data_IF_555591289457
#
_entry.id   IF_555591289457
#
_cell.length_a   1.000
_cell.length_b   1.000
_cell.length_c   1.000
_cell.angle_alpha   90.00
_cell.angle_beta   90.00
_cell.angle_gamma   90.00
#
_symmetry.space_group_name_H-M   'P 1'
#
loop_
_entity.id
_entity.type
_entity.pdbx_description
1 polymer ?
#
# COMPACT_ATOMS: atom_id res chain seq x y z
N UNK A 1 4.08 -10.70 3.51
CA UNK A 1 4.60 -9.31 2.48
C UNK A 1 4.50 -9.66 1.10
N UNK A 2 4.56 -10.27 0.36
CA UNK A 2 4.97 -10.36 -0.69
C UNK A 2 3.81 -9.80 -1.64
N UNK A 3 2.65 -10.05 -1.34
CA UNK A 3 0.87 -9.75 -1.62
C UNK A 3 0.55 -7.96 -1.71
N UNK A 4 1.23 -7.34 -0.17
CA UNK A 4 1.55 -6.04 -0.08
C UNK A 4 1.87 -5.38 -0.85
N UNK A 5 3.58 -6.12 -1.17
CA UNK A 5 4.43 -5.13 -1.82
C UNK A 5 4.42 -5.22 -3.35
N UNK A 6 3.41 -6.60 -4.04
CA UNK A 6 2.71 -6.41 -5.26
C UNK A 6 1.91 -5.44 -5.28
N UNK A 7 1.18 -5.23 -4.42
CA UNK A 7 -0.07 -4.29 -4.61
C UNK A 7 0.63 -3.00 -4.41
N UNK A 8 1.46 -2.70 -3.97
CA UNK A 8 2.24 -1.54 -3.47
C UNK A 8 3.18 -0.91 -4.73
N UNK A 9 3.90 -2.04 -5.80
CA UNK A 9 4.25 -1.63 -6.96
C UNK A 9 3.50 -1.74 -7.80
N UNK A 10 2.32 -2.18 -7.69
CA UNK A 10 1.24 -1.97 -8.96
C UNK A 10 0.60 -0.62 -8.49
N UNK A 11 0.31 -0.36 -7.54
CA UNK A 11 -0.08 1.07 -7.18
C UNK A 11 0.76 2.44 -7.27
N UNK A 12 2.16 2.26 -7.51
CA UNK A 12 2.94 2.97 -8.05
C UNK A 12 3.31 3.11 -9.29
N UNK A 13 3.38 2.01 -9.97
CA UNK A 13 3.47 2.20 -11.47
C UNK A 13 2.26 2.42 -12.25
N UNK A 14 0.68 2.18 -12.02
CA UNK A 14 -0.17 3.19 -11.97
C UNK A 14 -0.53 4.33 -11.77
N UNK A 15 0.02 4.52 -11.02
CA UNK A 15 0.50 6.61 -10.32
C UNK A 15 0.95 6.55 -10.99
N UNK A 16 2.31 6.52 -11.22
CA UNK A 16 3.59 7.13 -12.18
C UNK A 16 3.19 7.15 -13.87
N UNK A 17 2.27 6.34 -14.25
CA UNK A 17 1.55 6.40 -15.63
C UNK A 17 0.70 7.46 -15.64
N UNK A 18 -0.52 7.08 -14.81
CA UNK A 18 -1.63 8.28 -14.80
C UNK A 18 -0.94 9.79 -14.66
N UNK A 19 0.27 9.80 -13.81
CA UNK A 19 1.12 11.33 -13.59
C UNK A 19 1.85 11.72 -14.68
N UNK A 20 1.92 10.85 -15.43
CA UNK A 20 2.97 10.85 -16.80
C UNK A 20 4.46 11.00 -15.52
N UNK A 21 4.87 10.57 -14.81
CA UNK A 21 6.32 11.00 -14.08
C UNK A 21 7.13 9.52 -14.47
N UNK A 22 6.91 8.82 -15.24
CA UNK A 22 7.80 7.75 -15.53
C UNK A 22 6.85 6.69 -16.62
N UNK A 23 7.86 7.07 -18.18
CA UNK A 23 7.64 5.91 -19.39
C UNK A 23 7.32 4.66 -18.99
N UNK A 24 6.15 4.17 -19.92
CA UNK A 24 5.87 2.66 -20.27
C UNK A 24 6.62 1.51 -20.15
N UNK A 25 7.78 2.25 -21.16
CA UNK A 25 9.46 1.61 -20.99
C UNK A 25 10.29 1.09 -19.15
N UNK A 26 10.16 2.17 -19.01
CA UNK A 26 10.98 2.48 -17.37
C UNK A 26 10.13 1.81 -16.18
N UNK A 27 8.50 1.73 -16.28
CA UNK A 27 7.81 1.21 -15.83
C UNK A 27 7.97 -0.31 -15.78
N UNK A 28 8.32 -0.86 -17.12
CA UNK A 28 8.26 -2.03 -17.53
C UNK A 28 9.58 -3.03 -17.01
N UNK A 29 10.34 -1.82 -16.97
CA UNK A 29 11.95 -2.38 -16.98
C UNK A 29 12.13 -2.52 -15.05
N UNK A 30 11.42 -1.62 -14.72
CA UNK A 30 10.90 -2.03 -12.96
C UNK A 30 10.46 -2.91 -12.50
N UNK A 31 9.36 -3.54 -12.96
CA UNK A 31 8.92 -5.21 -12.88
C UNK A 31 10.35 -5.88 -13.21
N UNK A 32 10.54 -5.99 -14.23
CA UNK A 32 11.62 -7.08 -14.97
C UNK A 32 13.18 -7.18 -14.17
N UNK A 33 13.47 -6.00 -14.08
CA UNK A 33 14.73 -5.56 -13.09
C UNK A 33 14.33 -6.14 -11.39
N UNK A 34 13.31 -5.94 -11.05
CA UNK A 34 12.53 -6.92 -9.66
C UNK A 34 12.62 -8.19 -9.85
N UNK A 35 12.60 -8.58 -11.11
CA UNK A 35 12.49 -10.49 -10.96
C UNK A 35 11.07 -10.65 -11.16
N UNK A 36 10.11 -10.14 -11.46
CA UNK A 36 8.75 -9.95 -11.16
C UNK A 36 7.82 -9.64 -12.81
N UNK A 37 6.26 -10.17 -13.20
CA UNK A 37 6.09 -9.96 -14.55
C UNK A 37 5.03 -8.65 -14.28
N UNK A 38 5.18 -8.04 -15.34
CA UNK A 38 4.10 -6.53 -15.46
C UNK A 38 2.86 -7.20 -15.22
N UNK A 39 2.07 -6.69 -14.06
CA UNK A 39 0.63 -7.46 -14.32
C UNK A 39 -0.37 -7.29 -15.50
N UNK A 40 -1.24 -8.05 -15.68
CA UNK A 40 -1.61 -8.41 -16.64
C UNK A 40 -3.31 -7.78 -16.03
N UNK A 41 -4.22 -7.42 -16.19
CA UNK A 41 -5.71 -7.03 -16.13
C UNK A 41 -6.15 -8.21 -16.74
N UNK A 42 -6.89 -9.06 -15.99
CA UNK A 42 -7.59 -10.21 -16.50
C UNK A 42 -9.21 -9.92 -16.50
N UNK A 43 -9.36 -9.37 -16.38
CA UNK A 43 -11.07 -8.69 -15.40
C UNK A 43 -11.30 -7.26 -15.80
N UNK A 44 -12.06 -6.61 -16.09
CA UNK A 44 -12.27 -4.99 -15.81
C UNK A 44 -13.95 -5.05 -15.97
N UNK A 45 -14.44 -4.47 -14.97
CA UNK A 45 -15.80 -4.03 -14.36
C UNK A 45 -16.16 -2.33 -14.81
N UNK A 46 -14.41 -1.51 -14.20
CA UNK A 46 -14.67 -0.48 -14.66
C UNK A 46 -14.63 0.36 -16.10
N UNK A 47 -13.48 -0.21 -16.65
CA UNK A 47 -13.42 0.38 -17.85
C UNK A 47 -14.08 0.13 -18.92
N UNK A 48 -14.03 -1.41 -18.90
CA UNK A 48 -14.77 -2.27 -19.68
C UNK A 48 -13.85 -2.35 -20.93
N UNK A 49 -12.17 -2.00 -20.84
CA UNK A 49 -11.43 -2.50 -21.74
C UNK A 49 -11.40 -4.09 -22.45
N UNK A 50 -11.19 -4.51 -23.04
CA UNK A 50 -10.53 -5.65 -23.93
C UNK A 50 -9.66 -6.54 -23.41
N UNK A 51 -10.43 -7.37 -22.48
CA UNK A 51 -9.26 -8.13 -21.39
C UNK A 51 -9.30 -9.39 -22.07
N UNK A 52 -7.48 -9.96 -21.87
CA UNK A 52 -6.24 -9.60 -20.88
C UNK A 52 -6.01 -8.38 -21.73
N UNK A 53 -5.71 -7.20 -20.73
CA UNK A 53 -4.94 -5.62 -21.01
C UNK A 53 -3.68 -5.70 -20.23
N UNK A 54 -2.53 -5.85 -20.88
CA UNK A 54 -1.62 -4.77 -20.20
C UNK A 54 -1.77 -3.55 -19.35
N UNK A 55 -0.72 -3.94 -18.32
CA UNK A 55 -0.78 -2.69 -17.32
C UNK A 55 -0.92 -0.92 -18.26
N UNK A 56 0.38 -1.34 -19.11
CA UNK A 56 0.89 0.21 -19.99
C UNK A 56 -0.93 0.49 -20.55
N UNK A 57 -1.61 -0.01 -21.17
CA UNK A 57 -2.69 -0.20 -22.13
C UNK A 57 -3.70 0.37 -21.41
N UNK A 58 -3.74 -0.26 -20.01
CA UNK A 58 -5.00 0.05 -18.69
C UNK A 58 -4.83 1.26 -18.20
N UNK A 59 -3.46 1.84 -17.96
CA UNK A 59 -3.43 3.05 -17.36
C UNK A 59 -3.71 3.77 -18.52
N UNK A 60 -3.19 3.49 -20.04
CA UNK A 60 -3.71 4.95 -20.91
C UNK A 60 -5.33 4.57 -21.23
N UNK A 61 -6.28 3.81 -21.11
CA UNK A 61 -7.69 3.62 -20.65
C UNK A 61 -8.26 4.05 -19.37
N UNK A 62 -7.45 4.13 -18.34
CA UNK A 62 -8.29 4.34 -16.97
C UNK A 62 -7.98 6.23 -16.99
N UNK A 63 -6.71 6.72 -17.34
CA UNK A 63 -6.41 8.36 -17.89
C UNK A 63 -7.45 8.96 -18.50
N UNK A 64 -8.28 8.25 -19.89
CA UNK A 64 -9.09 8.66 -20.37
C UNK A 64 -10.54 8.41 -20.04
N UNK A 65 -10.53 7.69 -19.29
CA UNK A 65 -12.01 7.87 -18.08
C UNK A 65 -11.67 8.65 -17.25
N UNK A 66 -10.82 8.93 -17.40
CA UNK A 66 -10.84 10.30 -15.98
C UNK A 66 -10.41 9.99 -14.89
N UNK A 67 -9.64 8.89 -14.38
CA UNK A 67 -8.94 8.53 -13.19
C UNK A 67 -7.70 9.44 -13.44
N UNK A 68 -7.69 9.83 -12.17
CA UNK A 68 -6.58 10.70 -11.53
C UNK A 68 -5.64 10.08 -11.05
N UNK A 69 -5.52 9.02 -10.19
CA UNK A 69 -4.87 8.34 -8.95
C UNK A 69 -5.62 7.02 -8.87
N UNK A 70 -4.81 6.12 -8.23
CA UNK A 70 -4.57 4.95 -7.48
C UNK A 70 -4.43 4.86 -6.24
N UNK A 71 -4.95 4.28 -5.00
CA UNK A 71 -4.28 4.44 -3.66
C UNK A 71 -4.48 3.29 -2.92
N UNK A 72 -3.30 3.02 -2.25
CA UNK A 72 -3.12 1.56 -1.58
C UNK A 72 -4.01 1.83 0.03
N UNK A 73 -5.19 0.25 -0.06
CA UNK A 73 -5.81 0.35 1.08
C UNK A 73 -5.54 -0.83 1.84
N UNK A 74 -4.24 -0.39 2.76
CA UNK A 74 -3.83 -1.74 3.57
C UNK A 74 -5.00 -1.95 5.01
N UNK A 75 -5.74 -3.20 4.63
CA UNK A 75 -6.57 -3.92 5.11
C UNK A 75 -6.22 -4.62 6.50
N UNK A 76 -6.49 -4.60 8.14
CA UNK A 76 -6.51 -4.84 8.86
C UNK A 76 -7.54 -4.38 9.62
N UNK A 77 -7.83 -5.04 10.97
CA UNK A 77 -8.88 -5.14 11.86
C UNK A 77 -9.24 -3.73 12.74
N UNK A 78 -7.72 -3.33 13.00
CA UNK A 78 -7.03 -1.99 13.91
C UNK A 78 -7.12 -0.78 12.65
N UNK A 79 -7.23 -0.67 11.69
CA UNK A 79 -7.18 0.39 10.93
C UNK A 79 -8.88 0.81 10.43
N UNK A 80 -8.64 1.64 10.42
CA UNK A 80 -10.08 2.46 9.68
C UNK A 80 -10.49 1.75 8.57
N UNK A 81 -11.64 1.22 8.14
CA UNK A 81 -11.87 0.56 6.74
C UNK A 81 -12.32 1.53 6.07
N UNK A 82 -11.22 1.55 4.74
CA UNK A 82 -10.74 2.90 3.68
C UNK A 82 -11.49 2.67 2.15
N UNK A 83 -11.76 0.68 2.05
CA UNK A 83 -11.98 0.46 0.44
C UNK A 83 -13.75 0.54 0.76
N UNK A 84 -13.55 1.23 -0.81
CA UNK A 84 -15.44 1.66 -0.95
C UNK A 84 -16.21 0.68 -1.22
N UNK A 85 -17.50 0.57 -0.77
CA UNK A 85 -18.52 -0.63 -0.87
C UNK A 85 -18.64 -1.98 -2.27
N UNK A 86 -18.75 -2.55 -1.87
CA UNK A 86 -18.86 -3.25 -3.53
C UNK A 86 -19.75 -4.17 -3.59
N UNK A 87 -20.53 -4.66 -4.60
CA UNK A 87 -21.22 -5.68 -4.74
C UNK A 87 -21.38 -7.09 -3.65
N UNK A 88 -22.73 -7.40 -3.65
CA UNK A 88 -22.15 -8.89 -2.68
C UNK A 88 -21.84 -9.87 -3.39
N UNK A 89 -21.38 -10.30 -4.32
CA UNK A 89 -20.65 -11.38 -5.16
C UNK A 89 -19.45 -11.21 -4.74
N UNK A 90 -18.55 -9.76 -4.68
CA UNK A 90 -17.13 -9.62 -4.55
C UNK A 90 -16.62 -8.94 -2.95
N UNK A 91 -17.97 -8.81 -2.35
CA UNK A 91 -17.61 -8.49 -0.52
C UNK A 91 -16.43 -9.15 0.09
N UNK A 92 -16.70 -10.93 -0.08
CA UNK A 92 -15.75 -11.44 0.81
C UNK A 92 -14.45 -11.63 -0.02
N UNK A 93 -14.21 -11.48 -1.41
CA UNK A 93 -13.02 -10.99 -2.14
C UNK A 93 -12.06 -9.94 -1.49
N UNK A 94 -12.83 -8.73 -1.75
CA UNK A 94 -12.53 -7.25 -1.48
C UNK A 94 -12.29 -7.39 0.29
N UNK A 95 -13.21 -7.46 0.69
CA UNK A 95 -12.62 -7.56 2.06
C UNK A 95 -11.41 -8.63 2.64
N UNK A 96 -11.12 -9.86 2.38
CA UNK A 96 -10.18 -10.19 2.76
C UNK A 96 -8.30 -10.06 2.01
N UNK A 97 -8.43 -9.76 1.07
CA UNK A 97 -7.59 -9.10 0.42
C UNK A 97 -6.49 -7.68 1.19
N UNK A 98 -5.27 -8.32 1.36
CA UNK A 98 -4.50 -7.54 2.57
C UNK A 98 -4.21 -6.15 2.15
N UNK A 99 -4.68 -5.44 0.99
CA UNK A 99 -3.96 -4.49 0.51
C UNK A 99 -4.71 -3.89 -0.84
N UNK A 100 -5.74 -3.86 -1.20
CA UNK A 100 -6.70 -3.15 -2.35
C UNK A 100 -6.12 -2.64 -2.65
N UNK A 101 -6.26 -2.20 -4.36
CA UNK A 101 -5.58 -0.59 -4.39
C UNK A 101 -7.03 0.12 -5.13
N UNK A 102 -7.19 1.19 -4.63
CA UNK A 102 -8.70 1.49 -4.60
C UNK A 102 -8.03 3.00 -5.89
N UNK A 103 -9.27 2.69 -6.57
CA UNK A 103 -9.21 3.68 -8.48
C UNK A 103 -10.18 4.75 -7.89
N UNK A 104 -9.67 6.09 -8.36
CA UNK A 104 -9.79 7.86 -8.07
C UNK A 104 -10.38 8.17 -9.02
N UNK A 105 -11.18 9.23 -9.47
CA UNK A 105 -11.40 10.19 -10.06
C UNK A 105 -11.94 11.34 -9.24
N UNK A 106 -10.72 11.96 -9.14
CA UNK A 106 -10.74 12.79 -8.42
C UNK A 106 -10.95 12.26 -6.74
N UNK A 107 -12.24 13.23 -5.91
CA UNK A 107 -12.71 12.69 -4.70
C UNK A 107 -13.26 11.31 -4.95
N UNK A 108 -14.03 10.56 -5.70
CA UNK A 108 -14.62 9.83 -5.77
C UNK A 108 -13.78 8.26 -6.02
N UNK A 109 -14.40 7.48 -5.71
CA UNK A 109 -13.67 6.02 -5.25
C UNK A 109 -14.55 5.27 -6.86
N UNK A 110 -13.89 5.16 -7.81
CA UNK A 110 -14.91 4.30 -8.64
C UNK A 110 -14.33 2.72 -8.80
N UNK A 111 -13.91 2.33 -8.52
CA UNK A 111 -13.45 1.07 -8.21
C UNK A 111 -11.84 0.11 -7.51
N UNK A 112 -11.91 -1.03 -7.25
CA UNK A 112 -10.68 -1.51 -7.03
C UNK A 112 -10.05 -2.78 -7.69
N UNK A 113 -8.78 -2.39 -7.55
CA UNK A 113 -8.15 -3.91 -8.15
C UNK A 113 -7.32 -4.41 -7.14
N UNK A 114 -7.67 -5.84 -7.86
CA UNK A 114 -7.20 -6.85 -6.80
C UNK A 114 -5.87 -7.97 -7.44
N UNK A 115 -4.96 -7.99 -6.39
CA UNK A 115 -3.73 -8.94 -7.05
C UNK A 115 -4.26 -10.24 -7.01
N UNK A 116 -4.04 -10.97 -7.91
CA UNK A 116 -4.84 -12.68 -7.46
C UNK A 116 -3.32 -13.42 -7.36
N UNK A 117 -3.29 -14.62 -6.88
CA UNK A 117 -2.21 -15.83 -6.67
C UNK A 117 -1.23 -16.03 -7.88
N UNK A 118 -2.07 -15.41 -9.11
CA UNK A 118 -0.94 -15.44 -10.28
C UNK A 118 -0.51 -14.15 -10.44
N UNK A 119 -0.30 -13.17 -10.14
CA UNK A 119 -0.27 -11.32 -10.03
C UNK A 119 -1.25 -11.29 -11.14
N UNK A 120 -2.35 -11.71 -11.67
CA UNK A 120 -3.15 -11.49 -12.41
C UNK A 120 -3.73 -10.44 -11.65
N UNK A 121 -3.97 -9.26 -11.98
CA UNK A 121 -5.33 -8.14 -11.40
C UNK A 121 -6.67 -8.62 -12.58
N UNK A 122 -7.48 -8.23 -11.27
CA UNK A 122 -8.99 -7.87 -11.06
C UNK A 122 -9.16 -6.14 -10.54
N UNK A 123 -10.19 -5.91 -12.10
CA UNK A 123 -10.95 -4.53 -11.57
C UNK A 123 -12.24 -4.88 -11.30
N UNK A 124 -12.50 -4.46 -10.40
CA UNK A 124 -14.01 -4.47 -9.62
C UNK A 124 -14.86 -3.31 -9.60
N UNK A 125 -15.89 -2.93 -9.96
CA UNK A 125 -16.68 -2.05 -10.06
C UNK A 125 -17.06 -1.72 -8.20
N UNK A 126 -17.33 -0.54 -7.52
CA UNK A 126 -17.45 0.00 -6.67
C UNK A 126 -18.82 0.73 -6.76
N UNK A 127 -19.17 1.09 -5.68
CA UNK A 127 -20.60 2.37 -5.50
C UNK A 127 -19.99 3.30 -5.32
N UNK A 128 -20.36 4.40 -5.82
CA UNK A 128 -19.96 5.52 -6.19
C UNK A 128 -19.94 6.07 -4.60
N UNK A 129 -18.39 6.42 -4.04
CA UNK A 129 -18.22 7.36 -2.58
C UNK A 129 -17.04 7.93 -2.85
N UNK A 130 -16.95 8.99 -1.54
CA UNK A 130 -16.28 9.54 -2.02
C UNK A 130 -15.27 9.37 -0.40
N UNK A 131 -14.44 9.70 -0.82
CA UNK A 131 -12.90 9.53 0.37
C UNK A 131 -12.14 10.60 0.53
N UNK A 132 -12.92 10.98 1.94
CA UNK A 132 -12.12 11.70 2.87
C UNK A 132 -11.65 11.71 3.82
N UNK A 133 -9.73 11.43 3.53
CA UNK A 133 -9.03 10.86 4.82
C UNK A 133 -9.13 11.81 6.06
N UNK A 134 -9.25 11.08 7.24
CA UNK A 134 -9.21 12.05 8.71
C UNK A 134 -8.11 12.54 8.63
N UNK A 135 -6.99 11.75 7.98
CA UNK A 135 -5.41 13.26 8.27
C UNK A 135 -5.41 13.15 6.58
N UNK A 136 -5.02 14.17 6.31
CA UNK A 136 -4.65 14.90 5.23
C UNK A 136 -3.02 15.05 5.65
N UNK A 137 -2.22 13.73 6.04
CA UNK A 137 -0.64 14.01 5.96
C UNK A 137 -0.08 14.01 4.98
N UNK A 138 0.80 14.61 4.40
CA UNK A 138 2.04 14.87 3.44
C UNK A 138 2.95 13.34 3.63
N UNK A 139 3.52 12.49 2.48
CA UNK A 139 4.80 11.85 2.67
C UNK A 139 5.87 12.16 3.69
N UNK A 140 5.91 13.40 3.45
CA UNK A 140 6.83 14.08 4.40
C UNK A 140 6.41 13.91 6.03
N UNK A 141 4.90 14.14 6.40
CA UNK A 141 4.76 14.70 7.56
C UNK A 141 4.17 12.94 7.96
N UNK A 142 3.74 12.67 7.22
CA UNK A 142 3.89 10.70 7.19
C UNK A 142 4.75 10.16 8.19
N UNK A 143 6.29 10.19 7.34
CA UNK A 143 7.20 9.85 7.57
C UNK A 143 7.73 10.42 8.62
N UNK A 144 7.85 11.84 9.30
CA UNK A 144 8.08 12.55 10.62
C UNK A 144 7.35 11.50 11.74
N UNK A 145 5.73 11.47 11.57
CA UNK A 145 4.99 11.04 12.37
C UNK A 145 5.56 9.19 12.74
N UNK A 146 5.78 8.53 11.29
CA UNK A 146 6.50 7.33 11.73
C UNK A 146 7.52 7.19 12.52
N UNK A 147 8.39 8.32 12.01
CA UNK A 147 9.98 7.80 12.16
C UNK A 147 9.90 8.23 14.53
N UNK A 148 9.07 8.98 14.46
CA UNK A 148 8.84 9.70 15.45
C UNK A 148 8.67 8.74 16.96
N UNK A 149 7.39 7.67 16.30
CA UNK A 149 6.59 6.20 17.01
C UNK A 149 7.67 5.17 17.01
N UNK A 150 8.63 5.08 15.52
CA UNK A 150 9.35 4.34 15.49
C UNK A 150 10.91 4.33 16.71
N UNK A 151 10.35 5.56 16.87
CA UNK A 151 12.00 5.61 17.85
C UNK A 151 11.64 5.46 19.27
N UNK A 152 10.20 6.05 19.20
CA UNK A 152 9.44 5.88 20.86
C UNK A 152 9.64 3.93 21.04
N UNK A 153 9.48 3.19 19.61
CA UNK A 153 9.07 2.08 20.10
C UNK A 153 10.47 1.14 20.20
N UNK A 154 11.75 1.69 20.00
CA UNK A 154 12.74 1.12 19.77
C UNK A 154 13.38 1.49 21.09
N UNK A 155 12.79 2.22 21.59
CA UNK A 155 13.15 2.64 23.28
C UNK A 155 12.41 2.20 24.20
N UNK A 156 11.20 1.79 23.72
CA UNK A 156 10.59 0.82 24.66
C UNK A 156 10.25 -0.68 24.76
N UNK A 157 10.96 -1.17 23.54
CA UNK A 157 10.88 -2.53 23.40
C UNK A 157 12.76 -3.13 24.20
N UNK A 158 13.63 -2.17 24.13
CA UNK A 158 14.66 -2.42 24.91
C UNK A 158 14.70 -2.06 26.62
N UNK A 159 13.65 -1.79 27.14
CA UNK A 159 13.28 -1.12 28.28
C UNK A 159 12.37 -2.35 28.68
N UNK A 160 11.65 -3.04 28.34
CA UNK A 160 10.78 -4.40 28.47
C UNK A 160 10.79 -5.37 28.19
N UNK A 161 10.17 -6.06 28.64
CA UNK A 161 9.79 -7.69 27.87
C UNK A 161 8.74 -7.50 26.63
N UNK A 162 9.34 -7.75 25.51
CA UNK A 162 7.82 -7.91 24.79
C UNK A 162 8.67 -9.37 23.61
N UNK A 163 7.50 -9.73 22.86
CA UNK A 163 7.53 -10.95 22.27
C UNK A 163 8.68 -10.94 21.17
N UNK A 164 9.34 -11.86 21.40
CA UNK A 164 10.94 -12.18 20.45
C UNK A 164 10.64 -11.45 19.07
N UNK A 165 9.65 -12.04 18.69
CA UNK A 165 9.24 -11.88 17.04
C UNK A 165 8.92 -9.77 16.87
N UNK A 166 8.72 -8.91 17.80
CA UNK A 166 8.97 -8.17 17.88
C UNK A 166 10.39 -7.09 18.23
N UNK A 167 11.72 -7.77 18.60
CA UNK A 167 12.17 -7.47 19.11
C UNK A 167 13.54 -7.64 18.02
N UNK A 168 13.39 -8.79 17.66
CA UNK A 168 13.88 -9.40 16.69
C UNK A 168 14.20 -8.66 14.40
N UNK A 169 12.79 -7.58 14.76
CA UNK A 169 12.33 -7.81 13.17
C UNK A 169 13.17 -6.50 12.43
N UNK A 170 12.79 -6.50 11.20
CA UNK A 170 13.16 -5.93 10.12
C UNK A 170 13.03 -4.17 10.66
N UNK A 171 11.63 -4.23 11.12
CA UNK A 171 11.27 -2.69 11.32
C UNK A 171 12.77 -2.00 12.27
N UNK A 172 13.16 -2.76 13.15
CA UNK A 172 14.36 -1.96 13.48
C UNK A 172 15.82 -1.83 12.97
N UNK A 173 15.80 -2.23 11.70
CA UNK A 173 17.14 -1.91 10.59
C UNK A 173 16.72 -1.03 9.50
N UNK A 174 15.66 0.08 9.96
CA UNK A 174 15.34 1.94 9.62
C UNK A 174 16.87 2.28 9.24
N UNK A 175 18.10 1.81 9.37
CA UNK A 175 19.47 2.11 9.15
C UNK A 175 19.92 1.14 8.36
N UNK A 176 19.48 -0.13 7.58
CA UNK A 176 19.85 -0.87 6.86
C UNK A 176 20.22 -0.27 5.34
N UNK A 177 21.34 -0.70 4.84
CA UNK A 177 21.21 -0.23 3.91
C UNK A 177 19.85 -1.07 2.55
N UNK A 178 18.92 -0.98 2.15
CA UNK A 178 18.50 -1.69 1.02
C UNK A 178 19.55 -1.01 -0.32
N UNK A 179 19.71 -2.20 -0.90
CA UNK A 179 20.75 -2.49 -1.91
C UNK A 179 20.01 -1.32 -2.80
N UNK A 180 20.57 -0.79 -4.14
CA UNK A 180 19.94 -0.15 -5.29
C UNK A 180 19.38 -1.33 -6.31
N UNK A 181 20.22 -2.82 -5.86
CA UNK A 181 19.04 -3.84 -6.69
C UNK A 181 17.65 -3.97 -6.04
N UNK A 182 16.65 -3.10 -5.51
CA UNK A 182 15.62 -3.86 -4.26
C UNK A 182 14.57 -3.58 -5.18
N UNK A 183 13.43 -4.56 -5.66
CA UNK A 183 12.82 -3.75 -6.67
C UNK A 183 11.88 -2.72 -5.97
N UNK A 184 11.59 -2.08 -4.86
CA UNK A 184 11.04 -1.25 -4.73
C UNK A 184 12.07 0.55 -5.12
N UNK A 185 13.12 -0.07 -5.20
CA UNK A 185 13.96 1.68 -6.14
C UNK A 185 13.69 1.94 -7.01
N UNK A 186 12.84 1.34 -8.03
CA UNK A 186 12.58 1.93 -8.97
C UNK A 186 11.51 2.72 -9.65
N UNK A 187 10.44 2.23 -8.65
CA UNK A 187 9.19 2.94 -8.60
C UNK A 187 8.77 4.40 -7.24
N UNK A 188 10.04 4.05 -6.54
CA UNK A 188 9.91 4.89 -5.46
C UNK A 188 10.07 6.38 -6.12
N UNK A 189 8.51 7.41 -5.64
CA UNK A 189 9.15 8.64 -5.88
C UNK A 189 10.39 9.32 -5.14
N UNK A 190 11.23 10.33 -5.70
CA UNK A 190 12.45 10.76 -5.38
C UNK A 190 13.00 10.96 -4.33
N UNK A 191 11.49 11.66 -3.13
CA UNK A 191 11.41 12.27 -1.54
C UNK A 191 11.14 11.03 -1.27
N UNK A 192 10.73 9.96 -1.55
CA UNK A 192 10.35 8.62 -0.73
C UNK A 192 11.68 8.17 -0.04
N UNK A 193 11.13 7.44 1.38
CA UNK A 193 12.76 7.04 1.76
C UNK A 193 11.84 5.62 2.18
N UNK A 194 12.93 5.01 0.94
CA UNK A 194 12.91 3.19 0.75
C UNK A 194 12.60 2.37 1.99
N UNK A 195 13.33 2.50 2.75
CA UNK A 195 13.92 1.81 3.98
C UNK A 195 12.61 2.09 5.37
N UNK A 196 12.11 3.65 5.17
CA UNK A 196 10.66 3.62 5.94
C UNK A 196 9.43 3.24 5.54
N UNK A 197 9.69 2.50 3.86
CA UNK A 197 8.35 1.96 3.16
C UNK A 197 8.12 0.51 3.36
N UNK A 198 9.65 0.07 3.55
CA UNK A 198 9.97 -1.61 4.09
C UNK A 198 9.60 -1.59 5.53
N UNK A 199 9.94 -0.83 6.29
CA UNK A 199 10.02 -0.62 7.66
C UNK A 199 8.04 -0.74 8.49
N UNK A 200 7.34 -0.24 7.16
CA UNK A 200 6.00 0.20 7.63
C UNK A 200 5.52 -0.92 6.63
N UNK A 201 5.99 -1.52 5.92
CA UNK A 201 4.97 -2.69 5.33
C UNK A 201 5.52 -4.03 6.25
N UNK A 202 6.80 -4.04 6.88
CA UNK A 202 6.72 -5.40 7.45
C UNK A 202 5.78 -5.41 9.27
N UNK A 203 5.78 -3.40 9.91
CA UNK A 203 4.80 -3.29 10.88
C UNK A 203 3.53 -3.61 10.28
N UNK A 204 3.43 -3.37 9.35
CA UNK A 204 2.07 -3.82 9.05
C UNK A 204 1.40 -5.30 8.64
N UNK A 205 2.64 -6.04 8.21
CA UNK A 205 2.46 -7.66 8.24
C UNK A 205 2.42 -7.61 9.24
N UNK A 206 3.77 -7.57 10.16
CA UNK A 206 3.41 -8.32 11.80
C UNK A 206 2.01 -7.93 12.68
N UNK A 207 1.55 -6.92 11.91
CA UNK A 207 0.20 -6.85 13.08
C UNK A 207 -0.97 -7.77 12.60
N UNK A 208 -0.81 -8.33 11.46
CA UNK A 208 -1.77 -9.56 10.78
C UNK A 208 -2.10 -10.40 12.33
N UNK A 209 -1.36 -10.67 12.89
CA UNK A 209 -1.44 -11.86 14.15
C UNK A 209 -2.06 -10.63 15.31
N UNK A 210 -2.36 -9.67 15.29
CA UNK A 210 -2.94 -8.71 16.46
C UNK A 210 -3.88 -7.89 16.30
N UNK A 211 -4.92 -8.34 16.38
CA UNK A 211 -6.32 -7.99 15.94
C UNK A 211 -6.47 -6.68 16.73
N UNK A 212 -6.42 -6.92 18.20
CA UNK A 212 -6.47 -5.52 19.25
C UNK A 212 -5.29 -5.35 19.69
N UNK A 213 -4.49 -3.98 19.14
CA UNK A 213 -3.04 -3.67 19.82
C UNK A 213 -3.48 -2.99 20.62
N UNK A 214 -4.28 -2.47 21.14
CA UNK A 214 -4.35 -1.88 22.58
C UNK A 214 -4.55 -2.79 23.71
N UNK A 215 -4.92 -3.91 23.33
CA UNK A 215 -4.55 -4.80 24.57
C UNK A 215 -3.97 -5.89 24.62
N UNK A 216 -2.88 -5.54 23.79
CA UNK A 216 -1.62 -6.30 23.87
C UNK A 216 -0.86 -6.27 25.02
N UNK A 217 -0.31 -6.99 25.87
CA UNK A 217 0.56 -6.93 27.11
C UNK A 217 2.01 -7.18 26.36
N UNK A 218 2.93 -5.81 27.23
CA UNK A 218 2.65 -5.26 28.49
C UNK A 218 2.08 -4.07 28.01
N UNK A 219 0.84 -3.31 28.75
CA UNK A 219 -0.25 -1.83 27.59
C UNK A 219 0.65 -1.10 27.23
N UNK A 220 1.89 -0.74 27.71
CA UNK A 220 2.87 0.03 27.27
C UNK A 220 3.21 -0.31 25.72
N UNK A 221 3.25 -1.36 25.20
CA UNK A 221 3.87 -1.64 24.25
C UNK A 221 2.38 -2.00 23.57
N UNK A 222 1.12 -2.08 23.76
CA UNK A 222 -0.10 -2.23 23.16
C UNK A 222 -0.38 -1.01 22.98
N UNK A 223 -0.21 0.09 23.58
CA UNK A 223 -0.49 1.52 23.53
C UNK A 223 0.38 1.50 22.07
N UNK A 224 1.47 1.95 22.15
CA UNK A 224 2.73 2.05 21.28
C UNK A 224 2.12 1.26 19.57
N UNK A 225 1.94 0.01 19.71
CA UNK A 225 1.52 -0.88 18.37
C UNK A 225 -0.30 -0.01 17.94
N UNK A 226 -1.25 0.15 19.16
CA UNK A 226 -2.18 1.13 18.30
C UNK A 226 -1.81 2.61 17.96
N UNK A 227 -1.03 3.35 17.90
CA UNK A 227 -0.55 4.27 17.38
C UNK A 227 0.72 4.08 15.79
N UNK A 228 1.80 3.36 16.37
CA UNK A 228 2.86 2.70 15.78
C UNK A 228 2.13 2.45 14.06
N UNK A 229 0.85 0.93 14.33
CA UNK A 229 0.20 0.29 13.00
C UNK A 229 0.08 1.87 12.17
N UNK A 230 -1.42 2.17 12.83
CA UNK A 230 -2.05 3.59 11.94
C UNK A 230 -0.51 4.30 11.36
N UNK A 231 0.22 4.98 11.80
CA UNK A 231 1.24 5.44 11.13
C UNK A 231 2.13 5.24 9.84
N UNK A 232 2.40 3.54 10.19
CA UNK A 232 3.02 3.15 9.01
C UNK A 232 1.72 2.81 8.21
N UNK A 233 0.70 2.60 7.90
CA UNK A 233 -0.12 2.09 7.52
C UNK A 233 -0.55 3.97 5.95
N UNK A 234 -0.45 5.24 7.32
CA UNK A 234 -0.95 6.05 6.96
C UNK A 234 0.35 6.47 5.70
N UNK A 235 1.98 6.28 6.36
CA UNK A 235 2.87 6.37 5.22
C UNK A 235 3.12 6.18 4.28
N UNK A 236 2.54 4.62 4.28
CA UNK A 236 2.58 3.46 2.56
C UNK A 236 1.75 4.06 1.74
N UNK A 237 0.96 4.55 2.16
CA UNK A 237 -0.60 4.97 1.23
C UNK A 237 -0.38 6.32 1.04
N UNK A 238 0.37 7.11 1.97
CA UNK A 238 0.59 8.15 0.96
C UNK A 238 1.49 8.60 0.43
N UNK A 239 3.00 7.75 0.28
CA UNK A 239 3.93 7.68 -1.08
C UNK A 239 3.40 7.05 -1.83
N UNK A 240 2.25 5.77 -1.78
CA UNK A 240 1.59 5.04 -2.62
C UNK A 240 0.60 6.19 -3.67
N UNK A 241 0.04 6.66 -3.05
CA UNK A 241 -0.51 7.59 -4.09
C UNK A 241 -0.22 8.85 -4.49
N UNK A 242 0.73 9.34 -4.80
CA UNK A 242 1.85 10.34 -5.40
C UNK A 242 1.40 11.48 -5.30
N UNK A 243 0.30 11.71 -4.47
CA UNK A 243 -0.30 13.14 -4.46
C UNK A 243 1.01 14.02 -3.43
N UNK A 244 1.18 14.98 -4.24
CA UNK A 244 1.99 16.51 -4.03
C UNK A 244 1.24 17.59 -4.22
#
# INVERSE_FOLDING_TARGET
MDAQLDSLLLALAVNHRLAGTLAPDEVSAAFLDAGREVPLIVADAVLGTDTPTGLLLFAAAAQAAGITHVRLALQHPSLPHTTPPVDKADRARVGRHPAPVVLHRGAHQTGIMLIGAEENVEVIACRDSVFRPVSVDTPTEALRRLRLLVMEGLTLIESIEVPEEWRSAPWRDWQSDLSDDHPLMSLLPVDADSRAIFAALDIHERMRTVLAPATVDPPVFGDLLSRLHPAAAAYVMAVATMKG
#
